data_IF_204208051620
#
_entry.id   IF_204208051620
#
_cell.length_a   1.000
_cell.length_b   1.000
_cell.length_c   1.000
_cell.angle_alpha   90.00
_cell.angle_beta   90.00
_cell.angle_gamma   90.00
#
_symmetry.space_group_name_H-M   'P 1'
#
loop_
_entity.id
_entity.type
_entity.pdbx_description
1 polymer ?
#
# COMPACT_ATOMS: atom_id res chain seq x y z
N UNK A 1 18.51 -13.80 -5.46
CA UNK A 1 18.10 -12.94 -6.02
C UNK A 1 16.92 -11.79 -5.00
N UNK A 2 17.22 -10.47 -5.41
CA UNK A 2 17.09 -9.85 -3.86
C UNK A 2 15.43 -9.56 -4.15
N UNK A 3 14.77 -9.91 -2.88
CA UNK A 3 13.36 -9.79 -3.30
C UNK A 3 12.75 -8.55 -3.30
N UNK A 4 12.09 -7.90 -4.10
CA UNK A 4 11.86 -6.48 -4.56
C UNK A 4 10.92 -5.89 -3.34
N UNK A 5 10.86 -4.76 -3.15
CA UNK A 5 9.72 -3.95 -1.91
C UNK A 5 8.74 -3.65 -3.34
N UNK A 6 7.58 -3.50 -2.72
CA UNK A 6 6.43 -2.75 -3.09
C UNK A 6 5.18 -2.14 -1.99
N UNK A 7 4.26 -1.45 -2.38
CA UNK A 7 3.21 -0.80 -2.09
C UNK A 7 2.04 -1.60 -2.46
N UNK A 8 1.10 -1.51 -1.60
CA UNK A 8 -0.07 -2.02 -1.57
C UNK A 8 -1.46 -0.80 -1.94
N UNK A 9 -1.35 -0.89 -3.15
CA UNK A 9 -2.57 0.27 -3.35
C UNK A 9 -3.84 -0.05 -3.76
N UNK A 10 -4.66 0.79 -3.32
CA UNK A 10 -6.24 0.56 -3.37
C UNK A 10 -6.93 1.53 -4.38
N UNK A 11 -7.21 0.31 -5.68
CA UNK A 11 -8.04 1.04 -6.72
C UNK A 11 -9.83 1.71 -6.53
N UNK A 12 -9.90 2.90 -6.06
CA UNK A 12 -11.45 3.37 -5.58
C UNK A 12 -11.96 4.13 -6.55
N UNK A 13 -12.60 3.46 -7.68
CA UNK A 13 -13.08 4.21 -9.05
C UNK A 13 -13.52 5.37 -8.65
N UNK A 14 -15.00 5.40 -7.92
CA UNK A 14 -15.34 6.19 -7.78
C UNK A 14 -15.24 7.54 -6.76
N UNK A 15 -14.10 7.57 -6.19
CA UNK A 15 -13.82 8.46 -5.32
C UNK A 15 -12.23 8.43 -5.10
N UNK A 16 -11.98 9.56 -6.39
CA UNK A 16 -10.79 10.08 -6.55
C UNK A 16 -9.95 11.02 -6.23
N UNK A 17 -10.24 11.33 -4.94
CA UNK A 17 -9.89 12.75 -4.18
C UNK A 17 -8.10 12.68 -4.33
N UNK A 18 -7.71 11.37 -4.16
CA UNK A 18 -6.19 11.71 -4.26
C UNK A 18 -5.50 10.61 -5.16
N UNK A 19 -4.67 11.00 -5.48
CA UNK A 19 -3.39 10.23 -7.18
C UNK A 19 -3.29 8.99 -6.69
N UNK A 20 -2.99 8.54 -5.23
CA UNK A 20 -2.18 7.09 -4.28
C UNK A 20 -3.40 7.25 -2.99
N UNK A 21 -4.42 6.20 -3.20
CA UNK A 21 -4.97 5.39 -2.04
C UNK A 21 -4.04 4.27 -1.33
N UNK A 22 -3.99 3.85 -0.62
CA UNK A 22 -2.91 3.01 0.12
C UNK A 22 -3.17 2.83 1.44
N UNK A 23 -2.80 1.20 1.72
CA UNK A 23 -3.20 0.79 3.02
C UNK A 23 -1.91 1.02 3.69
N UNK A 24 -1.96 1.39 5.41
CA UNK A 24 -1.20 1.61 6.22
C UNK A 24 -1.59 0.53 7.65
N UNK A 25 -0.60 0.03 7.71
CA UNK A 25 -0.60 -1.25 9.00
C UNK A 25 0.02 -0.75 10.34
N UNK A 26 -1.52 -0.67 10.95
CA UNK A 26 -1.76 -0.44 12.30
C UNK A 26 -1.74 -1.42 13.49
N UNK A 27 -0.90 -1.47 14.54
CA UNK A 27 -1.09 -2.68 15.65
C UNK A 27 -2.00 -1.94 16.76
N UNK A 28 -3.37 -2.74 16.84
CA UNK A 28 -4.27 -2.24 17.57
C UNK A 28 -4.21 -3.87 18.76
N UNK A 29 -4.30 -3.39 19.88
CA UNK A 29 -3.71 -4.49 20.85
C UNK A 29 -3.54 -5.96 20.67
N UNK A 30 -2.51 -5.54 19.68
CA UNK A 30 -1.82 -6.96 19.59
C UNK A 30 -1.97 -7.54 18.27
N UNK A 31 -2.93 -7.17 17.38
CA UNK A 31 -3.46 -7.02 15.86
C UNK A 31 -3.40 -6.48 14.98
N UNK A 32 -2.72 -6.64 14.30
CA UNK A 32 -2.36 -6.23 12.50
C UNK A 32 -3.59 -5.68 12.23
N UNK A 33 -4.14 -4.21 11.70
CA UNK A 33 -5.37 -3.57 10.89
C UNK A 33 -4.62 -2.97 9.78
N UNK A 34 -5.09 -3.15 8.83
CA UNK A 34 -5.11 -2.35 8.01
C UNK A 34 -5.91 -0.99 7.81
N UNK A 35 -5.33 0.28 7.50
CA UNK A 35 -6.64 1.98 7.15
C UNK A 35 -6.07 1.76 5.91
N UNK A 36 -7.24 2.43 5.00
CA UNK A 36 -6.60 2.90 4.27
C UNK A 36 -6.64 4.80 4.09
N UNK A 37 -5.41 4.89 3.29
CA UNK A 37 -5.26 6.37 3.62
C UNK A 37 -4.97 7.19 2.05
N UNK A 38 -5.29 8.37 1.58
CA UNK A 38 -4.85 9.26 0.32
C UNK A 38 -4.03 10.00 0.50
N UNK A 39 -3.78 9.81 -0.75
CA UNK A 39 -2.39 11.55 -0.69
C UNK A 39 -1.72 11.60 -2.61
N UNK A 40 -1.68 12.92 -2.66
CA UNK A 40 -1.22 12.87 -3.99
C UNK A 40 0.17 12.98 -3.60
N UNK A 41 0.98 13.30 -3.03
CA UNK A 41 2.57 12.68 -2.90
C UNK A 41 3.61 11.90 -2.63
N UNK A 42 4.34 11.94 -3.58
CA UNK A 42 5.16 10.58 -3.80
C UNK A 42 5.54 10.05 -2.15
N UNK A 43 6.57 11.22 -1.45
CA UNK A 43 7.31 10.87 -0.24
C UNK A 43 6.52 10.23 0.56
N UNK A 44 5.07 10.60 0.53
CA UNK A 44 4.06 10.17 1.88
C UNK A 44 3.83 8.88 1.64
N UNK A 45 3.59 8.53 0.38
CA UNK A 45 3.24 6.71 -0.17
C UNK A 45 4.39 5.83 0.36
N UNK A 46 5.72 6.86 -0.05
CA UNK A 46 7.04 6.19 0.14
C UNK A 46 7.00 5.58 1.63
N UNK A 47 7.23 6.58 2.43
CA UNK A 47 7.05 6.86 3.99
C UNK A 47 6.13 5.97 4.78
N UNK A 48 4.56 6.17 4.33
CA UNK A 48 3.82 5.87 5.18
C UNK A 48 3.12 4.28 5.10
N UNK A 49 3.27 3.78 3.62
CA UNK A 49 2.64 2.94 3.18
C UNK A 49 3.20 1.73 3.38
N UNK A 50 2.18 0.76 3.95
CA UNK A 50 2.52 -1.00 3.77
C UNK A 50 3.54 -1.39 2.91
N UNK A 51 5.40 -1.58 3.20
CA UNK A 51 6.05 -2.32 2.32
C UNK A 51 5.56 -3.60 2.37
N UNK A 52 5.80 -4.25 1.50
CA UNK A 52 5.88 -6.13 1.05
C UNK A 52 5.85 -6.59 -0.09
N UNK A 53 6.72 -7.58 0.17
CA UNK A 53 7.48 -8.30 -1.52
C UNK A 53 5.95 -8.95 -2.16
N UNK A 54 6.04 -8.72 -3.59
CA UNK A 54 5.39 -9.27 -4.25
C UNK A 54 4.26 -10.67 -3.90
N UNK A 55 5.05 -11.53 -3.30
CA UNK A 55 4.50 -13.05 -2.68
C UNK A 55 3.84 -12.62 -1.16
N UNK A 56 4.13 -11.42 -0.44
CA UNK A 56 3.76 -11.39 0.95
C UNK A 56 2.01 -10.50 0.19
N UNK A 57 2.08 -9.73 -1.37
CA UNK A 57 0.93 -9.24 -1.17
C UNK A 57 -0.09 -10.54 -1.79
N UNK A 58 0.38 -11.32 -2.44
CA UNK A 58 -0.96 -12.61 -2.92
C UNK A 58 -1.60 -12.64 -1.40
N UNK A 59 -1.41 -12.41 -0.37
CA UNK A 59 -2.38 -12.68 0.27
C UNK A 59 -3.39 -11.72 0.66
N UNK A 60 -3.77 -10.76 -0.15
CA UNK A 60 -4.19 -9.46 -0.35
C UNK A 60 -4.63 -9.39 -2.21
N UNK A 61 -5.63 -10.30 -3.10
CA UNK A 61 -5.41 -10.09 -4.05
C UNK A 61 -6.75 -8.97 -4.12
N UNK A 62 -7.30 -8.29 -3.81
CA UNK A 62 -8.30 -7.14 -2.97
C UNK A 62 -7.33 -5.76 -3.80
N UNK A 63 -6.33 -5.98 -3.00
CA UNK A 63 -5.18 -4.47 -3.42
C UNK A 63 -3.64 -4.70 -4.74
N UNK A 64 -3.74 -3.41 -5.29
CA UNK A 64 -2.68 -3.69 -6.44
C UNK A 64 -1.67 -3.58 -6.00
N UNK A 65 -0.60 -4.70 -5.78
CA UNK A 65 1.16 -4.23 -5.80
C UNK A 65 1.69 -3.77 -7.03
N UNK A 66 2.35 -2.63 -6.46
CA UNK A 66 2.96 -2.19 -7.16
C UNK A 66 4.94 -1.83 -6.71
N UNK A 67 5.38 -2.12 -7.49
CA UNK A 67 7.01 -1.91 -7.10
C UNK A 67 7.33 -0.53 -6.45
N UNK A 68 8.45 -0.32 -5.57
CA UNK A 68 9.01 1.06 -5.13
C UNK A 68 9.51 2.05 -6.22
N UNK A 69 10.35 1.32 -6.75
CA UNK A 69 11.04 1.60 -8.46
C UNK A 69 10.01 1.97 -9.57
N UNK A 70 8.54 1.33 -9.81
CA UNK A 70 7.46 1.85 -10.53
C UNK A 70 6.62 3.29 -9.99
N UNK A 71 6.87 3.69 -9.14
CA UNK A 71 5.74 4.91 -8.53
C UNK A 71 6.66 6.07 -8.85
#
# INVERSE_FOLDING_TARGET
MTKKLGVLLVDVPDIMFFKYNYIIDTEEAGTSTFIINGTDFLEKLERLAYKCTQEEAKKYPQFRWVALEDL
#
